data_IF_420861227814
#
_entry.id   IF_420861227814
#
_cell.length_a   1.000
_cell.length_b   1.000
_cell.length_c   1.000
_cell.angle_alpha   90.00
_cell.angle_beta   90.00
_cell.angle_gamma   90.00
#
_symmetry.space_group_name_H-M   'P 1'
#
loop_
_entity.id
_entity.type
_entity.pdbx_description
1 polymer ?
#
# COMPACT_ATOMS: atom_id res chain seq x y z
N UNK A 1 -0.33 17.01 -8.00
CA UNK A 1 -0.48 15.47 -8.41
C UNK A 1 0.16 14.58 -8.85
N UNK A 2 0.79 13.67 -8.01
CA UNK A 2 2.02 12.91 -8.73
C UNK A 2 1.12 11.84 -9.34
N UNK A 3 2.31 10.80 -10.14
CA UNK A 3 1.93 9.71 -10.79
C UNK A 3 2.72 8.63 -9.88
N UNK A 4 2.20 7.49 -9.05
CA UNK A 4 2.75 6.56 -8.63
C UNK A 4 2.89 5.02 -9.42
N UNK A 5 4.16 4.63 -9.89
CA UNK A 5 3.88 3.31 -10.53
C UNK A 5 3.81 2.12 -9.37
N UNK A 6 2.86 1.29 -9.25
CA UNK A 6 3.09 0.48 -8.12
C UNK A 6 2.15 -0.95 -8.81
N UNK A 7 3.57 -2.01 -8.15
CA UNK A 7 2.80 -3.28 -8.74
C UNK A 7 1.67 -4.11 -7.62
N UNK A 8 1.15 -4.22 -7.98
CA UNK A 8 -0.17 -5.18 -7.25
C UNK A 8 0.45 -6.55 -6.94
N UNK A 9 0.67 -6.61 -5.64
CA UNK A 9 0.74 -8.26 -5.42
C UNK A 9 -0.32 -9.14 -5.69
N UNK A 10 -0.52 -10.06 -6.39
CA UNK A 10 -1.93 -11.27 -6.27
C UNK A 10 -1.55 -12.04 -4.87
N UNK A 11 -0.83 -11.62 -3.98
CA UNK A 11 -1.21 -12.69 -2.99
C UNK A 11 -1.65 -11.68 -1.88
N UNK A 12 -2.65 -11.14 -2.16
CA UNK A 12 -4.06 -10.94 -1.30
C UNK A 12 -4.65 -12.25 -0.78
N UNK A 13 -5.87 -11.74 0.28
CA UNK A 13 -6.68 -12.68 0.50
C UNK A 13 -7.17 -13.76 -0.32
N UNK A 14 -7.02 -14.89 -0.30
CA UNK A 14 -7.94 -16.02 -1.21
C UNK A 14 -9.15 -15.78 -1.62
N UNK A 15 -9.33 -15.80 -2.81
CA UNK A 15 -10.50 -15.33 -3.41
C UNK A 15 -10.15 -14.04 -4.04
N UNK A 16 -10.05 -12.81 -3.48
CA UNK A 16 -9.92 -11.75 -3.40
C UNK A 16 -9.55 -11.35 -4.71
N UNK A 17 -9.82 -10.75 -5.83
CA UNK A 17 -9.67 -10.17 -6.79
C UNK A 17 -9.08 -8.89 -6.54
N UNK A 18 -8.24 -8.40 -6.03
CA UNK A 18 -7.30 -7.22 -5.98
C UNK A 18 -7.73 -5.91 -7.06
N UNK A 19 -7.53 -6.59 -8.12
CA UNK A 19 -7.47 -5.98 -9.42
C UNK A 19 -9.12 -5.33 -9.71
N UNK A 20 -9.98 -6.15 -9.60
CA UNK A 20 -11.45 -6.13 -9.61
C UNK A 20 -11.74 -5.20 -8.55
N UNK A 21 -11.69 -5.44 -7.16
CA UNK A 21 -11.74 -4.28 -6.24
C UNK A 21 -10.96 -2.85 -6.70
N UNK A 22 -10.14 -2.47 -7.37
CA UNK A 22 -9.48 -1.09 -7.50
C UNK A 22 -10.31 -0.60 -8.77
N UNK A 23 -10.79 -1.85 -9.40
CA UNK A 23 -11.69 -1.35 -10.64
C UNK A 23 -12.90 -0.69 -10.12
N UNK A 24 -13.58 -1.16 -9.71
CA UNK A 24 -15.19 -1.22 -8.92
C UNK A 24 -15.22 -0.22 -7.64
N UNK A 25 -13.96 -0.08 -7.17
CA UNK A 25 -14.32 1.41 -5.97
C UNK A 25 -13.64 2.35 -6.52
N UNK A 26 -12.61 2.51 -7.27
CA UNK A 26 -12.01 3.46 -7.44
C UNK A 26 -10.82 3.68 -6.76
N UNK A 27 -10.45 3.23 -5.37
CA UNK A 27 -9.73 2.75 -4.76
C UNK A 27 -8.91 1.96 -4.79
N UNK A 28 -7.28 2.43 -4.29
CA UNK A 28 -6.01 1.58 -4.24
C UNK A 28 -5.69 1.57 -2.51
N UNK A 29 -5.00 0.49 -1.80
CA UNK A 29 -4.62 0.93 -0.65
C UNK A 29 -3.55 0.51 -0.96
N UNK A 30 -2.23 1.27 -0.67
CA UNK A 30 -0.81 1.02 -0.64
C UNK A 30 0.16 0.64 0.96
N UNK A 31 0.62 -0.57 1.26
CA UNK A 31 0.62 -0.75 1.81
C UNK A 31 1.65 -2.40 2.14
N UNK A 32 2.18 -2.96 2.84
CA UNK A 32 2.45 -3.83 3.13
C UNK A 32 1.67 -4.85 4.12
N UNK A 33 1.39 -5.96 4.25
CA UNK A 33 0.21 -6.62 4.99
C UNK A 33 0.65 -6.99 6.52
N UNK A 34 0.34 -6.37 7.38
CA UNK A 34 0.61 -6.62 8.81
C UNK A 34 -0.09 -7.54 9.55
N UNK A 35 -0.13 -8.94 9.45
CA UNK A 35 -0.76 -10.15 10.22
C UNK A 35 -1.70 -9.09 11.41
N UNK A 36 -2.80 -8.66 11.81
CA UNK A 36 -3.45 -7.83 12.36
C UNK A 36 -4.14 -8.95 13.73
N UNK A 37 -3.60 -8.87 14.94
CA UNK A 37 -3.99 -8.64 16.43
C UNK A 37 -4.77 -7.91 16.59
N UNK A 38 -4.45 -6.35 16.53
CA UNK A 38 -5.06 -5.67 17.29
C UNK A 38 -5.44 -4.14 16.35
N UNK A 39 -6.66 -3.17 15.86
CA UNK A 39 -7.17 -2.27 15.71
C UNK A 39 -6.78 -1.01 15.91
N UNK A 40 -6.39 0.18 15.57
CA UNK A 40 -6.01 0.02 14.42
C UNK A 40 -3.74 0.32 14.50
N UNK A 41 -3.12 -0.24 13.59
CA UNK A 41 -1.52 -0.39 13.62
C UNK A 41 -0.81 1.27 13.87
N UNK A 42 0.01 1.36 15.02
CA UNK A 42 0.46 2.91 14.51
C UNK A 42 1.40 2.91 13.58
N UNK A 43 2.13 4.20 13.24
CA UNK A 43 3.13 4.45 12.23
C UNK A 43 4.20 3.62 12.69
N UNK A 44 4.65 3.47 13.95
CA UNK A 44 6.21 3.30 15.14
C UNK A 44 6.30 1.77 15.03
N UNK A 45 4.62 1.25 15.27
CA UNK A 45 4.09 0.31 15.03
C UNK A 45 4.52 -0.71 13.73
N UNK A 46 4.26 -0.03 12.69
CA UNK A 46 4.33 -0.03 11.32
C UNK A 46 5.58 -0.56 11.19
N UNK A 47 6.30 0.34 11.48
CA UNK A 47 7.99 1.12 11.38
C UNK A 47 8.83 -0.46 11.86
N UNK A 48 8.19 -0.90 13.05
CA UNK A 48 9.49 -1.67 13.81
C UNK A 48 9.35 -2.97 13.27
N UNK A 49 7.99 -3.02 12.93
CA UNK A 49 7.39 -4.99 11.98
C UNK A 49 8.30 -4.58 10.72
N UNK A 50 8.30 -3.43 9.87
CA UNK A 50 8.66 -3.76 8.79
C UNK A 50 10.18 -4.15 8.86
N UNK A 51 11.18 -3.41 9.83
CA UNK A 51 12.22 -3.33 10.42
C UNK A 51 13.06 -4.73 10.94
N UNK A 52 11.79 -5.80 11.60
CA UNK A 52 11.88 -6.68 11.97
C UNK A 52 11.76 -7.68 10.83
N UNK A 53 11.18 -7.65 10.12
CA UNK A 53 10.65 -8.37 9.23
C UNK A 53 11.65 -8.37 7.78
N UNK A 54 12.06 -7.09 7.45
CA UNK A 54 12.65 -7.19 6.48
C UNK A 54 14.81 -6.42 6.64
N UNK A 55 15.29 -7.20 6.78
CA UNK A 55 17.11 -7.28 7.09
C UNK A 55 17.31 -5.99 5.94
N UNK A 56 16.82 -5.82 4.67
CA UNK A 56 17.37 -5.25 3.96
C UNK A 56 17.20 -3.44 3.83
N UNK A 57 17.85 -2.49 3.97
CA UNK A 57 17.19 -1.29 3.57
C UNK A 57 16.11 -0.98 2.67
N UNK A 58 15.84 -1.72 1.82
CA UNK A 58 15.17 -1.36 0.41
C UNK A 58 13.43 -0.83 0.44
N UNK A 59 13.35 -1.49 1.72
CA UNK A 59 11.70 -1.06 2.11
C UNK A 59 11.70 0.49 2.49
N UNK A 60 12.72 0.97 3.00
CA UNK A 60 12.65 2.41 3.81
C UNK A 60 12.12 2.94 2.98
N UNK A 61 12.80 3.29 1.47
CA UNK A 61 12.35 3.82 0.31
C UNK A 61 10.61 3.67 -0.11
N UNK A 62 10.35 2.96 -0.01
CA UNK A 62 8.66 2.46 -0.25
C UNK A 62 7.96 3.19 1.43
N UNK A 63 8.40 2.48 2.38
CA UNK A 63 7.85 3.14 3.48
C UNK A 63 7.96 5.06 3.69
N UNK A 64 9.27 5.53 2.96
CA UNK A 64 8.94 6.89 3.33
C UNK A 64 8.64 7.92 2.04
N UNK A 65 8.07 6.99 1.14
CA UNK A 65 7.46 7.72 -0.44
C UNK A 65 5.76 7.52 0.29
N UNK A 66 5.39 6.18 1.07
CA UNK A 66 3.71 5.75 1.42
C UNK A 66 3.74 7.49 2.37
N UNK A 67 4.73 7.19 3.50
CA UNK A 67 4.41 8.22 4.76
C UNK A 67 4.68 9.65 4.66
N UNK A 68 5.65 10.41 3.47
CA UNK A 68 5.84 11.78 3.24
C UNK A 68 5.84 12.09 2.04
N UNK A 69 5.36 11.58 0.98
CA UNK A 69 5.01 11.58 -0.56
C UNK A 69 4.08 11.19 -1.14
N UNK A 70 3.17 10.41 -1.00
CA UNK A 70 1.90 10.44 -1.48
C UNK A 70 1.21 10.82 -0.96
N UNK A 71 0.06 11.56 -1.34
CA UNK A 71 -1.11 12.07 -0.82
C UNK A 71 -2.48 11.38 -1.68
N UNK A 72 -3.41 11.64 -0.40
CA UNK A 72 -5.00 11.42 -1.37
C UNK A 72 -5.28 12.16 -2.76
N UNK A 73 -5.83 12.02 -3.60
CA UNK A 73 -5.56 12.16 -4.89
C UNK A 73 -4.58 12.11 -5.99
N UNK A 74 -3.47 11.38 -5.13
CA UNK A 74 -2.35 11.06 -6.80
C UNK A 74 -2.90 10.32 -7.21
N UNK A 75 -2.43 9.87 -8.64
CA UNK A 75 -2.68 8.60 -9.33
C UNK A 75 -1.87 7.53 -9.35
N UNK A 76 -2.03 6.13 -9.20
CA UNK A 76 -1.39 5.18 -9.25
C UNK A 76 -1.59 4.46 -10.39
N UNK A 77 -0.42 4.56 -10.97
CA UNK A 77 -0.37 3.06 -12.64
C UNK A 77 -0.15 1.75 -11.81
N UNK A 78 -1.49 1.47 -12.12
CA UNK A 78 -0.88 -0.24 -12.33
C UNK A 78 -0.59 -0.45 -13.48
N UNK A 79 0.05 -2.08 -13.77
CA UNK A 79 0.57 -2.54 -15.27
C UNK A 79 -0.44 -2.15 -16.66
N UNK A 80 -1.74 -2.32 -15.88
CA UNK A 80 -3.26 -2.51 -16.49
C UNK A 80 -4.15 -1.01 -16.78
N UNK A 81 -3.67 -0.11 -15.65
CA UNK A 81 -4.87 0.79 -15.69
C UNK A 81 -4.25 2.07 -14.64
N UNK A 82 -5.08 3.49 -14.66
CA UNK A 82 -4.76 4.47 -13.54
C UNK A 82 -6.05 4.51 -12.79
N UNK A 83 -5.59 4.28 -11.53
CA UNK A 83 -6.42 4.68 -10.23
C UNK A 83 -5.91 5.68 -9.24
N UNK A 84 -7.15 6.51 -8.73
CA UNK A 84 -7.00 7.67 -7.67
C UNK A 84 -6.49 6.84 -6.60
N UNK A 85 -5.80 7.73 -5.96
CA UNK A 85 -4.87 7.30 -4.54
C UNK A 85 -6.34 7.91 -3.93
N UNK A 86 -7.21 7.21 -2.85
CA UNK A 86 -7.97 7.48 -2.29
C UNK A 86 -8.01 7.23 -0.76
N UNK A 87 -6.97 6.54 -0.35
CA UNK A 87 -6.79 6.35 0.84
C UNK A 87 -5.33 5.54 1.15
N UNK A 88 -4.49 6.07 2.30
CA UNK A 88 -2.71 5.56 2.33
C UNK A 88 -3.31 4.61 3.77
N UNK A 89 -3.69 3.20 3.53
CA UNK A 89 -3.72 2.62 4.24
C UNK A 89 -2.96 1.47 4.49
N UNK A 90 -2.54 1.27 5.85
CA UNK A 90 -1.15 0.43 6.87
C UNK A 90 -2.38 -1.31 6.52
N UNK A 91 -1.91 -1.97 5.60
CA UNK A 91 -2.91 -2.80 5.42
C UNK A 91 -2.39 -3.98 6.15
#
# INVERSE_FOLDING_TARGET
MNVWRIHLKSNSQDGVDQRQLCLDKGIVGVGWQIVYVNNPVSWDEYYETAKSDFKKSSWWAALNAIKNRMEVNDLIWTFFLYCQLTAVKML
#
